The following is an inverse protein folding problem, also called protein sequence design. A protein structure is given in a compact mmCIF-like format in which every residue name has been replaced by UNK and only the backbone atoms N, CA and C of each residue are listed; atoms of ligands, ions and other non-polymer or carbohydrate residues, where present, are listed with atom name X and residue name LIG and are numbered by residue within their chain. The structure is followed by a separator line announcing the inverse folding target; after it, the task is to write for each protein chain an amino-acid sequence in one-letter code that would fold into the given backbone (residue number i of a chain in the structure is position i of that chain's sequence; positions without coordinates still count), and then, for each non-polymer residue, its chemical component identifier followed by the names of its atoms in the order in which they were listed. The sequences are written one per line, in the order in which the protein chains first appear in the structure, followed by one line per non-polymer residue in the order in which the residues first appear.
data_IF_467590145899
#
_entry.id   IF_467590145899
#
_cell.length_a   1.000
_cell.length_b   1.000
_cell.length_c   1.000
_cell.angle_alpha   90.00
_cell.angle_beta   90.00
_cell.angle_gamma   90.00
#
_symmetry.space_group_name_H-M   'P 1'
#
loop_
_entity.id
_entity.type
_entity.pdbx_description
1 polymer ?
#
# COMPACT_ATOMS: atom_id res chain seq x y z
N UNK A 1 49.01 16.60 27.05
CA UNK A 1 48.75 15.19 26.48
C UNK A 1 46.97 15.14 26.56
N UNK A 2 46.40 15.84 25.30
CA UNK A 2 44.99 15.97 25.71
C UNK A 2 44.32 14.99 24.45
N UNK A 3 43.72 13.78 24.86
CA UNK A 3 43.45 12.66 24.24
C UNK A 3 42.13 13.00 23.04
N UNK A 4 42.62 12.86 22.12
CA UNK A 4 41.54 12.93 20.17
C UNK A 4 41.05 11.68 20.78
N UNK A 5 39.74 11.96 20.72
CA UNK A 5 38.78 10.92 20.68
C UNK A 5 38.24 10.86 19.75
N UNK A 6 39.07 9.88 19.07
CA UNK A 6 38.10 9.37 17.27
C UNK A 6 36.73 9.11 17.31
N UNK A 7 36.21 9.78 17.29
CA UNK A 7 34.31 8.84 16.81
C UNK A 7 34.77 8.30 15.74
N UNK A 8 34.12 7.57 15.57
CA UNK A 8 34.47 6.52 14.54
C UNK A 8 33.63 7.20 13.29
N UNK A 9 34.46 7.37 12.34
CA UNK A 9 34.24 7.98 11.34
C UNK A 9 33.02 6.99 10.19
N UNK A 10 32.26 6.48 10.42
CA UNK A 10 31.17 6.02 9.16
C UNK A 10 31.44 6.41 8.03
N UNK A 11 31.48 6.03 6.86
CA UNK A 11 31.40 6.58 5.84
C UNK A 11 30.10 7.45 5.15
N UNK A 12 30.04 8.43 5.29
CA UNK A 12 29.58 9.24 4.76
C UNK A 12 29.25 9.60 3.28
N UNK A 13 27.93 10.22 2.70
CA UNK A 13 27.80 10.84 1.28
C UNK A 13 27.80 12.66 1.89
N UNK A 14 28.25 13.34 1.38
CA UNK A 14 27.90 14.80 1.61
C UNK A 14 26.86 15.07 0.17
N UNK A 15 25.51 15.58 0.75
CA UNK A 15 24.54 16.14 -0.51
C UNK A 15 24.34 17.45 -0.04
N UNK A 16 24.09 18.40 -1.03
CA UNK A 16 23.29 19.50 -1.02
C UNK A 16 22.02 19.54 -0.16
N UNK A 17 22.42 20.54 0.36
CA UNK A 17 20.58 20.25 1.25
C UNK A 17 19.38 20.42 0.13
N UNK A 18 19.76 21.63 -0.80
CA UNK A 18 18.50 21.70 -1.39
C UNK A 18 18.18 20.51 -2.41
N UNK A 19 19.23 19.37 -2.54
CA UNK A 19 18.66 18.37 -3.51
C UNK A 19 18.38 17.22 -2.30
N UNK A 20 18.46 17.65 -0.98
CA UNK A 20 17.86 16.70 -0.35
C UNK A 20 16.52 16.75 -0.04
N UNK A 21 16.38 18.03 0.45
CA UNK A 21 14.85 18.93 -0.20
C UNK A 21 13.77 18.39 -0.84
N UNK A 22 14.21 18.74 -2.40
CA UNK A 22 13.86 17.98 -3.84
C UNK A 22 13.20 16.41 -3.50
N UNK A 23 14.76 15.98 -3.57
CA UNK A 23 14.10 13.95 -3.11
C UNK A 23 12.78 14.29 -2.18
N UNK A 24 12.34 14.64 -1.11
CA UNK A 24 11.88 14.64 0.20
C UNK A 24 10.80 15.24 -0.52
N UNK A 25 10.50 16.00 -0.95
CA UNK A 25 9.05 16.71 -1.72
C UNK A 25 8.87 15.83 -2.83
N UNK A 26 9.48 15.28 -3.75
CA UNK A 26 9.71 14.04 -4.25
C UNK A 26 8.80 12.69 -4.19
N UNK A 27 9.04 12.26 -2.95
CA UNK A 27 9.11 11.14 -2.11
C UNK A 27 7.63 11.56 -1.07
N UNK A 28 7.16 12.46 -0.97
CA UNK A 28 5.97 13.11 -0.39
C UNK A 28 4.61 13.27 -1.04
N UNK A 29 5.01 13.72 -2.91
CA UNK A 29 4.22 13.47 -3.65
C UNK A 29 3.80 12.07 -3.74
N UNK A 30 5.02 11.05 -4.10
CA UNK A 30 4.60 9.91 -4.59
C UNK A 30 4.10 9.36 -3.09
N UNK A 31 3.53 9.79 -1.86
CA UNK A 31 2.64 9.06 -0.97
C UNK A 31 1.49 9.49 -1.32
N UNK A 32 0.73 10.95 -1.39
CA UNK A 32 -0.36 11.39 -1.91
C UNK A 32 -0.75 10.95 -3.13
N UNK A 33 0.02 10.37 -3.98
CA UNK A 33 -0.39 9.81 -5.00
C UNK A 33 -0.80 8.45 -5.58
N UNK A 34 0.04 7.77 -4.36
CA UNK A 34 -0.35 6.32 -3.90
C UNK A 34 -1.88 6.16 -2.78
N UNK A 35 -2.10 6.93 -1.96
CA UNK A 35 -3.31 7.48 -1.20
C UNK A 35 -4.31 7.41 -2.23
N UNK A 36 -4.10 8.22 -3.02
CA UNK A 36 -5.20 8.66 -4.14
C UNK A 36 -5.17 7.81 -5.18
N UNK A 37 -4.66 7.04 -4.76
CA UNK A 37 -4.80 5.36 -6.13
C UNK A 37 -5.49 4.38 -5.58
N UNK A 38 -5.08 4.06 -4.13
CA UNK A 38 -5.80 3.44 -3.16
C UNK A 38 -7.33 3.53 -3.23
N UNK A 39 -7.46 4.98 -3.10
CA UNK A 39 -8.94 5.57 -2.76
C UNK A 39 -9.52 4.85 -4.08
N UNK A 40 -8.96 5.86 -5.52
CA UNK A 40 -9.61 5.70 -6.62
C UNK A 40 -9.91 3.59 -7.21
N UNK A 41 -8.82 2.73 -6.66
CA UNK A 41 -9.14 1.38 -6.70
C UNK A 41 -10.48 1.11 -5.66
N UNK A 42 -10.87 1.34 -4.47
CA UNK A 42 -11.08 0.68 -3.49
C UNK A 42 -12.83 1.21 -4.15
N UNK A 43 -12.98 2.42 -4.50
CA UNK A 43 -14.46 3.28 -4.94
C UNK A 43 -14.56 2.66 -6.17
N UNK A 44 -13.49 1.99 -7.13
CA UNK A 44 -14.26 1.41 -8.20
C UNK A 44 -13.96 -0.06 -8.27
N UNK A 45 -13.75 -0.48 -7.24
CA UNK A 45 -13.72 -1.75 -7.24
C UNK A 45 -15.32 -2.09 -6.01
N UNK A 46 -15.78 -1.01 -5.09
CA UNK A 46 -17.32 -1.09 -4.34
C UNK A 46 -18.42 -0.86 -5.75
N UNK A 47 -18.41 0.13 -7.34
CA UNK A 47 -18.80 0.28 -7.96
C UNK A 47 -19.01 -1.36 -9.15
N UNK A 48 -17.84 -2.07 -9.34
CA UNK A 48 -17.91 -3.12 -9.41
C UNK A 48 -18.40 -4.34 -9.11
N UNK A 49 -18.36 -4.61 -7.84
CA UNK A 49 -19.25 -5.39 -7.09
C UNK A 49 -20.63 -5.30 -6.62
N UNK A 50 -20.92 -3.82 -6.97
CA UNK A 50 -22.28 -3.48 -6.66
C UNK A 50 -23.04 -3.85 -8.34
N UNK A 51 -21.91 -4.04 -8.96
CA UNK A 51 -22.34 -3.72 -10.62
C UNK A 51 -22.75 -5.60 -10.97
N UNK A 52 -22.22 -6.43 -10.39
CA UNK A 52 -22.17 -7.35 -10.31
C UNK A 52 -23.01 -8.41 -9.19
N UNK A 53 -23.28 -7.63 -8.06
CA UNK A 53 -24.70 -8.10 -7.52
C UNK A 53 -25.72 -8.02 -7.80
N UNK A 54 -25.83 -6.16 -8.71
CA UNK A 54 -26.93 -6.15 -9.51
C UNK A 54 -27.49 -6.86 -10.37
N UNK A 55 -26.25 -7.23 -11.32
CA UNK A 55 -26.60 -8.61 -12.36
C UNK A 55 -26.92 -9.52 -12.38
N UNK A 56 -26.47 -10.08 -11.30
CA UNK A 56 -26.88 -11.64 -10.75
C UNK A 56 -28.02 -11.62 -10.31
N UNK A 57 -28.61 -10.60 -9.16
CA UNK A 57 -30.04 -10.46 -8.77
C UNK A 57 -31.05 -9.96 -10.17
N UNK A 58 -31.01 -9.23 -11.69
CA UNK A 58 -31.67 -9.26 -12.23
C UNK A 58 -31.86 -10.77 -13.17
N UNK A 59 -30.39 -11.52 -13.19
CA UNK A 59 -30.58 -12.77 -13.47
C UNK A 59 -31.43 -14.02 -12.66
N UNK A 60 -31.78 -13.46 -11.63
CA UNK A 60 -32.54 -14.00 -10.27
C UNK A 60 -34.24 -14.25 -11.15
N UNK A 61 -34.58 -14.18 -11.80
CA UNK A 61 -35.83 -14.24 -12.58
C UNK A 61 -36.42 -15.99 -12.64
N UNK A 62 -37.60 -16.19 -12.14
CA UNK A 62 -37.84 -17.46 -12.54
C UNK A 62 -38.27 -17.99 -14.21
N UNK A 63 -38.34 -16.84 -14.90
CA UNK A 63 -38.88 -17.14 -15.96
C UNK A 63 -37.55 -17.85 -17.13
N UNK A 64 -36.26 -17.54 -16.18
CA UNK A 64 -34.91 -18.24 -16.82
C UNK A 64 -34.44 -19.35 -15.76
N UNK A 65 -35.07 -19.43 -15.48
CA UNK A 65 -34.98 -20.73 -14.07
C UNK A 65 -33.93 -21.62 -14.79
N UNK A 66 -34.18 -22.62 -15.56
CA UNK A 66 -33.56 -23.52 -15.79
C UNK A 66 -32.82 -23.73 -17.62
N UNK A 67 -32.33 -22.79 -17.85
CA UNK A 67 -31.35 -22.64 -19.38
C UNK A 67 -30.00 -22.78 -18.68
N UNK A 68 -28.92 -23.61 -19.21
CA UNK A 68 -27.37 -23.81 -18.94
C UNK A 68 -26.79 -22.36 -19.11
N UNK A 69 -27.04 -21.41 -20.17
CA UNK A 69 -26.22 -20.63 -20.68
C UNK A 69 -26.65 -19.47 -19.49
N UNK A 70 -28.15 -19.27 -18.21
CA UNK A 70 -27.85 -18.29 -17.21
C UNK A 70 -27.20 -18.66 -16.17
N UNK A 71 -27.01 -20.06 -16.38
CA UNK A 71 -26.26 -20.88 -14.82
C UNK A 71 -24.60 -20.51 -15.17
N UNK A 72 -23.86 -20.98 -16.14
CA UNK A 72 -22.78 -20.15 -16.42
C UNK A 72 -22.67 -18.76 -16.30
N UNK A 73 -23.77 -17.59 -16.73
CA UNK A 73 -23.62 -16.01 -16.70
C UNK A 73 -23.12 -16.60 -15.06
N UNK A 74 -24.40 -16.88 -14.43
CA UNK A 74 -23.79 -16.65 -12.92
C UNK A 74 -22.88 -17.43 -12.30
N UNK A 75 -22.09 -18.79 -12.55
CA UNK A 75 -21.02 -18.83 -12.22
C UNK A 75 -19.97 -17.78 -12.93
N UNK A 76 -19.78 -17.47 -13.82
CA UNK A 76 -18.65 -16.33 -13.95
C UNK A 76 -19.11 -15.18 -13.17
N UNK A 77 -19.79 -14.59 -13.04
CA UNK A 77 -20.38 -13.72 -12.27
C UNK A 77 -19.86 -13.62 -10.83
N UNK A 78 -20.14 -14.84 -10.21
CA UNK A 78 -19.84 -15.40 -8.80
C UNK A 78 -18.28 -15.59 -8.85
N UNK A 79 -17.46 -15.80 -9.52
CA UNK A 79 -16.12 -15.96 -10.30
C UNK A 79 -15.32 -14.74 -10.21
N UNK A 80 -15.79 -14.12 -10.73
CA UNK A 80 -15.84 -12.17 -11.03
C UNK A 80 -16.01 -11.96 -9.85
N UNK A 81 -16.48 -11.86 -8.71
CA UNK A 81 -16.73 -11.07 -7.57
C UNK A 81 -15.27 -12.02 -6.09
N UNK A 82 -15.24 -13.37 -6.73
CA UNK A 82 -14.02 -13.92 -5.86
C UNK A 82 -12.69 -13.73 -6.31
N UNK A 83 -12.43 -13.25 -7.55
CA UNK A 83 -11.49 -12.58 -8.31
C UNK A 83 -11.34 -11.32 -7.78
N UNK A 84 -11.88 -10.08 -7.26
CA UNK A 84 -12.38 -8.80 -6.43
C UNK A 84 -11.49 -8.85 -5.30
N UNK A 85 -11.52 -10.51 -4.81
CA UNK A 85 -10.56 -10.63 -3.62
C UNK A 85 -9.25 -9.78 -3.65
N UNK A 86 -8.64 -10.30 -5.22
CA UNK A 86 -6.92 -9.33 -4.99
C UNK A 86 -6.83 -8.20 -4.54
N UNK A 87 -8.02 -7.31 -4.28
CA UNK A 87 -8.30 -6.15 -4.29
C UNK A 87 -7.83 -5.67 -2.87
N UNK A 88 -7.79 -6.26 -2.00
CA UNK A 88 -7.40 -6.22 -0.25
C UNK A 88 -6.00 -6.31 -0.31
N UNK A 89 -5.17 -7.86 -1.42
CA UNK A 89 -3.59 -7.45 -0.88
C UNK A 89 -2.97 -6.04 -1.85
N UNK A 90 -3.79 -6.06 -2.66
CA UNK A 90 -3.24 -4.31 -3.76
C UNK A 90 -3.11 -3.46 -2.74
N UNK A 91 -4.31 -3.12 -2.10
CA UNK A 91 -4.58 -2.08 -0.93
C UNK A 91 -3.34 -2.10 -0.12
N UNK A 92 -3.27 -3.36 1.03
CA UNK A 92 -2.32 -3.70 1.71
C UNK A 92 -0.73 -3.26 1.09
N UNK A 93 -0.46 -3.45 -0.39
CA UNK A 93 0.84 -3.44 -0.69
C UNK A 93 0.52 -2.06 -1.26
N UNK A 94 -0.15 -0.90 -1.60
CA UNK A 94 -0.06 0.47 -1.81
C UNK A 94 0.08 0.77 -0.39
N UNK A 95 -0.37 0.80 0.67
CA UNK A 95 -0.19 1.12 2.10
C UNK A 95 1.12 0.97 3.04
N UNK A 96 1.59 -0.11 2.43
CA UNK A 96 2.95 -0.52 3.08
C UNK A 96 4.21 0.45 2.41
N UNK A 97 3.84 0.25 1.02
CA UNK A 97 4.67 0.96 -0.29
C UNK A 97 4.58 2.59 0.31
N UNK A 98 3.76 3.06 0.60
CA UNK A 98 3.67 4.47 0.81
C UNK A 98 3.96 5.00 2.40
N UNK A 99 3.96 3.74 3.70
CA UNK A 99 4.47 4.18 4.62
C UNK A 99 6.26 3.92 4.75
N UNK A 100 6.96 2.93 3.67
CA UNK A 100 8.08 3.43 3.54
C UNK A 100 8.29 4.70 3.13
N UNK A 101 8.42 4.83 1.87
CA UNK A 101 8.12 6.12 1.28
C UNK A 101 8.63 7.07 1.97
N UNK A 102 7.17 7.50 3.39
CA UNK A 102 7.06 8.24 4.02
C UNK A 102 8.63 8.27 5.18
N UNK A 103 8.43 7.14 5.69
CA UNK A 103 9.51 6.95 6.68
C UNK A 103 10.80 7.40 5.89
N UNK A 104 11.18 7.28 4.69
CA UNK A 104 12.36 8.01 3.71
C UNK A 104 12.47 9.73 3.82
N UNK A 105 11.71 9.73 3.55
CA UNK A 105 11.18 11.42 3.41
C UNK A 105 11.60 11.98 4.92
N UNK A 106 10.91 11.39 5.62
CA UNK A 106 10.75 11.93 7.32
C UNK A 106 12.65 11.53 8.14
N UNK A 107 13.17 10.85 7.56
CA UNK A 107 14.64 10.16 7.84
C UNK A 107 15.84 11.19 7.17
N UNK A 108 15.44 11.43 5.54
CA UNK A 108 16.05 12.66 5.13
C UNK A 108 16.09 13.89 5.72
N UNK A 109 14.66 14.38 5.99
CA UNK A 109 14.57 15.49 6.83
C UNK A 109 15.23 15.71 7.93
N UNK A 110 15.31 14.32 8.79
CA UNK A 110 15.79 14.17 10.21
C UNK A 110 17.44 14.69 9.88
N UNK A 111 17.72 13.80 9.10
CA UNK A 111 19.28 13.67 8.90
C UNK A 111 20.03 15.24 8.29
N UNK A 112 19.24 15.95 7.51
CA UNK A 112 20.01 17.12 6.89
C UNK A 112 19.55 18.14 7.73
N UNK A 113 18.62 18.35 8.48
CA UNK A 113 18.67 19.27 9.32
C UNK A 113 18.94 19.82 10.20
N UNK A 114 19.41 19.17 10.86
CA UNK A 114 20.49 18.87 12.16
C UNK A 114 19.67 18.91 13.73
N UNK A 115 20.15 18.98 14.41
CA UNK A 115 19.45 18.83 15.78
C UNK A 115 19.12 20.04 16.34
N UNK A 116 18.23 20.99 15.54
CA UNK A 116 18.42 22.80 16.62
C UNK A 116 17.40 22.28 16.99
N UNK A 117 17.60 22.60 17.99
CA UNK A 117 16.00 22.85 19.17
C UNK A 117 14.76 23.22 18.84
N UNK A 118 14.48 22.91 17.55
CA UNK A 118 12.75 22.57 17.10
C UNK A 118 12.21 21.18 17.46
N UNK A 119 11.01 21.65 18.12
CA UNK A 119 9.60 20.15 18.09
C UNK A 119 10.12 19.40 17.13
N UNK A 120 10.45 18.15 17.56
CA UNK A 120 10.83 16.67 16.73
C UNK A 120 9.47 16.86 15.69
N UNK A 121 9.40 16.67 15.19
CA UNK A 121 8.22 16.26 13.81
C UNK A 121 8.64 14.91 14.66
N UNK A 122 6.74 14.35 14.51
CA UNK A 122 6.16 13.48 15.39
C UNK A 122 7.17 12.44 14.77
N UNK A 123 7.92 11.55 14.85
CA UNK A 123 8.18 10.72 14.04
C UNK A 123 6.49 9.47 14.18
N UNK A 124 6.33 9.20 12.81
CA UNK A 124 5.03 9.25 12.05
C UNK A 124 5.53 7.41 12.25
N UNK A 125 4.48 6.39 12.88
CA UNK A 125 4.38 4.96 13.32
C UNK A 125 5.71 4.19 12.12
N UNK A 126 5.99 3.65 12.88
CA UNK A 126 6.63 2.17 12.65
C UNK A 126 6.86 2.06 11.06
N UNK A 127 7.62 2.83 10.37
CA UNK A 127 8.26 2.15 8.90
C UNK A 127 8.24 0.57 9.25
N UNK A 128 7.78 0.47 8.17
CA UNK A 128 7.75 -0.89 8.41
C UNK A 128 9.13 -1.74 8.43
N UNK A 129 9.72 -2.63 9.99
CA UNK A 129 10.89 -3.28 9.35
C UNK A 129 11.37 -4.49 8.30
N UNK A 130 10.39 -4.85 7.62
CA UNK A 130 10.58 -5.62 6.26
C UNK A 130 10.36 -4.93 5.41
N UNK A 131 11.72 -4.92 4.04
CA UNK A 131 11.64 -4.89 3.43
C UNK A 131 10.23 -4.92 1.86
N UNK A 132 9.79 -5.54 2.12
CA UNK A 132 9.05 -6.57 1.84
C UNK A 132 7.64 -6.62 2.37
N UNK A 133 6.27 -6.74 2.23
CA UNK A 133 5.16 -7.46 3.00
C UNK A 133 5.12 -8.48 3.20
N UNK A 134 5.00 -9.62 4.29
CA UNK A 134 4.92 -10.64 4.20
C UNK A 134 3.98 -11.20 2.83
N UNK A 135 4.57 -12.34 2.21
CA UNK A 135 4.02 -12.79 0.74
C UNK A 135 2.54 -13.79 1.52
N UNK A 136 1.87 -14.22 0.95
CA UNK A 136 1.01 -15.34 1.26
C UNK A 136 1.41 -16.90 1.53
N UNK A 137 2.88 -16.86 0.90
CA UNK A 137 3.76 -18.24 0.76
C UNK A 137 4.55 -18.03 1.51
N UNK A 138 4.71 -17.32 2.81
CA UNK A 138 5.52 -16.95 3.37
C UNK A 138 4.71 -17.31 4.87
N UNK A 139 3.19 -16.85 5.03
CA UNK A 139 2.29 -17.33 6.21
C UNK A 139 2.31 -18.45 6.31
N UNK A 140 2.78 -19.26 6.93
CA UNK A 140 1.70 -20.80 6.99
C UNK A 140 0.64 -20.91 7.44
N UNK A 141 -0.18 -19.78 7.06
CA UNK A 141 -1.81 -19.68 7.07
C UNK A 141 -2.53 -20.42 5.84
N UNK A 142 -2.37 -21.49 6.65
CA UNK A 142 -2.88 -22.59 5.29
C UNK A 142 -4.09 -22.23 4.86
N UNK A 143 -4.24 -22.34 3.19
CA UNK A 143 -5.29 -21.88 2.18
C UNK A 143 -6.24 -21.21 2.95
N UNK A 144 -6.57 -20.06 2.20
CA UNK A 144 -7.83 -19.57 3.09
C UNK A 144 -8.81 -20.53 2.17
N UNK A 145 -9.45 -21.41 2.28
CA UNK A 145 -10.44 -22.06 1.87
C UNK A 145 -11.87 -21.04 3.05
N UNK A 146 -11.72 -20.01 1.91
CA UNK A 146 -13.40 -19.12 1.66
C UNK A 146 -14.25 -19.74 0.65
N UNK A 147 -15.23 -20.63 1.73
CA UNK A 147 -16.22 -21.15 0.71
C UNK A 147 -17.61 -20.28 -0.35
#
# INVERSE_FOLDING_TARGET
MQPTLTTPTVPAVQMPVMLVAEVQDSLLVVVHDLSRLDGLLAHTMENLMERFTSASANLATPALMNTKELDDVRSTLRAAVTELQFQDMASQLIVHTSKILQGCAYRLASESMGGEDGEAVPFVEEVPERPNPVTQDEMDAGSVELF
#
